data_IF_043024099313
#
_entry.id   IF_043024099313
#
_cell.length_a   1.000
_cell.length_b   1.000
_cell.length_c   1.000
_cell.angle_alpha   90.00
_cell.angle_beta   90.00
_cell.angle_gamma   90.00
#
_symmetry.space_group_name_H-M   'P 1'
#
loop_
_entity.id
_entity.type
_entity.pdbx_description
1 polymer ?
#
# COMPACT_ATOMS: atom_id res chain seq x y z
N UNK A 1 -2.94 21.05 -2.71
CA UNK A 1 -2.03 20.77 -3.53
C UNK A 1 -0.92 21.68 -3.45
N UNK A 2 0.81 21.44 -3.74
CA UNK A 2 1.61 22.64 -3.56
C UNK A 2 1.78 23.65 -4.72
N UNK A 3 0.84 23.28 -6.22
CA UNK A 3 0.84 23.93 -7.06
C UNK A 3 -0.59 24.16 -7.70
N UNK A 4 -0.57 25.24 -8.58
CA UNK A 4 -1.87 25.50 -9.51
C UNK A 4 -1.87 24.40 -10.68
N UNK A 5 -3.34 23.99 -10.12
CA UNK A 5 -3.33 23.12 -11.35
C UNK A 5 -3.85 23.55 -12.93
N UNK A 6 -3.14 23.05 -14.19
CA UNK A 6 -2.97 23.63 -15.36
C UNK A 6 -4.46 23.53 -15.75
N UNK A 7 -5.66 22.38 -15.36
CA UNK A 7 -6.44 22.25 -15.48
C UNK A 7 -7.94 22.09 -14.45
N UNK A 8 -9.26 22.81 -14.42
CA UNK A 8 -10.14 22.14 -13.69
C UNK A 8 -10.42 20.32 -13.41
N UNK A 9 -10.20 19.79 -14.59
CA UNK A 9 -10.56 18.45 -14.34
C UNK A 9 -9.13 17.78 -14.92
N UNK A 10 -8.54 16.48 -13.93
CA UNK A 10 -7.62 15.48 -14.66
C UNK A 10 -7.82 14.00 -13.87
N UNK A 11 -8.18 13.46 -15.39
CA UNK A 11 -8.68 11.73 -14.91
C UNK A 11 -7.80 10.95 -15.27
N UNK A 12 -7.23 10.54 -13.69
CA UNK A 12 -5.87 9.85 -13.23
C UNK A 12 -6.20 8.24 -13.00
N UNK A 13 -5.22 7.69 -14.06
CA UNK A 13 -5.90 6.00 -13.42
C UNK A 13 -4.22 5.78 -12.86
N UNK A 14 -4.59 5.10 -12.00
CA UNK A 14 -3.56 4.84 -10.95
C UNK A 14 -4.06 2.48 -10.61
N UNK A 15 -3.15 1.64 -10.83
CA UNK A 15 -3.05 0.66 -10.43
C UNK A 15 -3.15 0.21 -9.32
N UNK A 16 -3.56 -0.33 -8.58
CA UNK A 16 -3.57 -1.06 -7.27
C UNK A 16 -2.04 -2.33 -6.73
N UNK A 17 -1.38 -1.58 -5.91
CA UNK A 17 -0.59 -2.35 -4.95
C UNK A 17 -0.76 -3.24 -3.90
N UNK A 18 -1.98 -2.80 -3.54
CA UNK A 18 -2.81 -4.05 -2.20
C UNK A 18 -4.42 -3.65 -1.88
N UNK A 19 -4.48 -4.62 -1.47
CA UNK A 19 -5.97 -4.47 -1.29
C UNK A 19 -6.25 -4.78 0.21
N UNK A 20 -7.01 -4.22 1.16
CA UNK A 20 -6.80 -4.73 2.61
C UNK A 20 -8.67 -4.25 3.28
N UNK A 21 -9.08 -5.37 3.50
CA UNK A 21 -10.17 -5.11 4.51
C UNK A 21 -10.20 -5.28 5.72
N UNK A 22 -10.71 -4.67 6.65
CA UNK A 22 -10.73 -4.83 7.98
C UNK A 22 -12.68 -4.90 8.80
N UNK A 23 -12.03 -5.84 9.40
CA UNK A 23 -13.97 -6.34 10.33
C UNK A 23 -13.25 -6.26 11.23
N UNK A 24 -14.63 -5.50 12.09
CA UNK A 24 -14.49 -5.53 13.56
C UNK A 24 -15.15 -6.83 14.05
N UNK A 25 -14.61 -7.60 15.38
CA UNK A 25 -15.61 -8.80 16.01
C UNK A 25 -17.16 -8.30 16.66
N UNK A 26 -18.14 -8.96 16.06
CA UNK A 26 -19.22 -8.82 17.44
C UNK A 26 -20.29 -7.77 16.92
N UNK A 27 -19.64 -6.57 15.69
CA UNK A 27 -20.42 -5.75 15.49
C UNK A 27 -20.47 -5.35 14.24
N UNK A 28 -21.16 -4.84 12.86
CA UNK A 28 -21.16 -4.78 11.80
C UNK A 28 -20.41 -3.91 10.50
N UNK A 29 -19.16 -3.57 11.82
CA UNK A 29 -17.90 -2.72 10.81
C UNK A 29 -17.42 -3.31 10.07
N UNK A 30 -17.36 -2.80 8.72
CA UNK A 30 -16.72 -3.56 7.63
C UNK A 30 -16.20 -2.39 6.50
N UNK A 31 -14.77 -2.16 6.63
CA UNK A 31 -14.16 -1.16 5.60
C UNK A 31 -13.05 -1.84 5.03
N UNK A 32 -12.73 -1.18 3.60
CA UNK A 32 -12.56 -1.41 2.35
C UNK A 32 -11.04 -0.66 1.80
N UNK A 33 -9.66 -0.88 1.53
CA UNK A 33 -9.22 -0.20 1.65
C UNK A 33 -8.07 -0.23 0.30
N UNK A 34 -8.11 0.53 -0.82
CA UNK A 34 -6.55 0.08 -1.41
C UNK A 34 -5.53 0.50 -1.35
N UNK A 35 -4.55 0.33 -1.94
CA UNK A 35 -2.86 1.48 -1.75
C UNK A 35 -2.32 0.79 -3.51
N UNK A 36 -3.19 2.73 -3.76
CA UNK A 36 -2.61 3.00 -5.29
C UNK A 36 -0.92 2.97 -5.19
N UNK A 37 -0.20 2.54 -7.08
CA UNK A 37 0.78 2.41 -7.20
C UNK A 37 1.55 3.86 -6.41
N UNK A 38 2.75 4.18 -6.10
CA UNK A 38 3.34 5.36 -6.68
C UNK A 38 3.48 6.02 -7.54
N UNK A 39 3.22 7.60 -8.01
CA UNK A 39 3.69 7.93 -8.82
C UNK A 39 4.96 9.16 -8.39
N UNK A 40 5.05 10.03 -9.46
CA UNK A 40 6.19 11.36 -9.21
C UNK A 40 4.99 12.59 -8.90
N UNK A 41 5.47 13.72 -8.64
CA UNK A 41 4.63 14.80 -8.88
C UNK A 41 4.77 15.03 -9.91
N UNK A 42 4.12 15.96 -11.42
CA UNK A 42 4.56 16.16 -12.58
C UNK A 42 3.51 17.18 -12.79
N UNK A 43 3.91 18.44 -13.91
CA UNK A 43 3.18 19.23 -14.73
C UNK A 43 2.89 18.45 -15.26
N UNK A 44 1.33 18.17 -15.06
CA UNK A 44 0.03 17.96 -16.08
C UNK A 44 0.05 18.85 -17.25
N UNK A 45 0.32 17.70 -18.58
CA UNK A 45 -0.09 18.58 -20.11
C UNK A 45 0.69 19.54 -20.46
N UNK A 46 1.65 19.75 -20.17
CA UNK A 46 3.24 20.92 -20.52
C UNK A 46 3.58 19.81 -21.78
N UNK A 47 4.44 21.33 -22.34
CA UNK A 47 4.69 20.57 -23.71
C UNK A 47 6.38 20.34 -23.39
N UNK A 48 6.76 20.33 -22.05
CA UNK A 48 8.41 20.15 -22.01
C UNK A 48 8.64 20.72 -20.54
N UNK A 49 9.71 19.56 -19.97
CA UNK A 49 10.02 19.71 -18.45
C UNK A 49 9.35 19.65 -17.56
N UNK A 50 8.63 18.15 -17.67
CA UNK A 50 7.06 17.49 -17.03
C UNK A 50 7.24 17.72 -15.64
N UNK A 51 8.71 17.24 -15.26
CA UNK A 51 8.82 17.02 -13.44
C UNK A 51 9.04 18.52 -12.90
N UNK A 52 8.46 18.46 -11.38
CA UNK A 52 8.94 19.19 -10.76
C UNK A 52 10.42 18.98 -9.58
N UNK A 53 11.01 19.58 -9.39
CA UNK A 53 11.86 19.98 -8.46
C UNK A 53 11.89 20.74 -7.61
N UNK A 54 12.25 20.50 -6.52
CA UNK A 54 12.02 18.76 -5.67
C UNK A 54 11.06 18.25 -5.97
N UNK A 55 10.76 16.97 -6.66
CA UNK A 55 10.25 15.97 -6.71
C UNK A 55 9.78 15.57 -5.36
N UNK A 56 8.41 14.72 -5.49
CA UNK A 56 8.04 14.14 -4.68
C UNK A 56 6.95 12.55 -5.05
N UNK A 57 7.27 11.80 -4.16
CA UNK A 57 6.47 10.36 -4.53
C UNK A 57 5.02 10.92 -4.00
N UNK A 58 4.09 10.77 -4.94
CA UNK A 58 1.94 10.67 -4.43
C UNK A 58 1.76 8.97 -4.50
N UNK A 59 1.04 8.81 -3.43
CA UNK A 59 0.87 7.30 -3.57
C UNK A 59 -0.38 7.50 -2.49
N UNK A 60 -1.48 7.38 -3.17
CA UNK A 60 -3.13 7.71 -3.05
C UNK A 60 -3.42 5.93 -2.21
N UNK A 61 -3.64 6.44 -0.71
CA UNK A 61 -4.60 5.36 -0.05
C UNK A 61 -6.07 5.77 0.19
N UNK A 62 -7.07 4.92 -0.63
CA UNK A 62 -8.29 5.15 -0.41
C UNK A 62 -9.45 3.94 0.31
N UNK A 63 -10.48 4.82 0.94
CA UNK A 63 -11.70 3.92 0.90
C UNK A 63 -12.74 4.26 0.17
N UNK A 64 -13.95 4.11 1.30
CA UNK A 64 -15.00 4.40 0.15
C UNK A 64 -15.56 5.89 0.38
N UNK A 65 -14.88 6.35 1.57
CA UNK A 65 -15.44 8.07 1.14
C UNK A 65 -14.28 9.06 1.40
N UNK A 66 -12.91 8.27 1.64
CA UNK A 66 -12.20 8.85 2.29
C UNK A 66 -10.67 8.64 1.45
N UNK A 67 -10.11 9.33 1.57
CA UNK A 67 -8.73 9.47 0.26
C UNK A 67 -7.53 10.07 1.48
N UNK A 68 -6.36 9.28 1.52
CA UNK A 68 -5.19 9.94 2.05
C UNK A 68 -4.00 9.68 1.19
N UNK A 69 -3.39 11.32 0.91
CA UNK A 69 -2.52 11.21 -0.23
C UNK A 69 -0.74 11.40 0.24
N UNK A 70 -0.03 10.25 0.59
CA UNK A 70 1.70 9.79 0.94
C UNK A 70 1.63 10.67 0.03
N UNK A 71 2.82 11.99 0.62
CA UNK A 71 3.47 12.38 -0.37
C UNK A 71 4.91 13.26 0.68
N UNK A 72 6.11 12.33 -0.14
CA UNK A 72 7.30 12.23 0.48
C UNK A 72 8.75 12.79 -0.67
N UNK A 73 9.30 13.38 0.32
CA UNK A 73 10.24 13.91 -0.54
C UNK A 73 11.89 13.30 -0.30
N UNK A 74 12.83 13.40 -1.02
CA UNK A 74 14.29 13.49 -1.10
C UNK A 74 14.81 13.19 0.92
N UNK A 75 14.25 14.07 1.38
CA UNK A 75 14.16 13.92 3.23
C UNK A 75 12.43 13.51 3.89
N UNK A 76 12.78 12.77 4.85
CA UNK A 76 11.92 12.72 5.89
C UNK A 76 11.23 14.27 6.63
N UNK A 77 10.21 14.90 6.80
CA UNK A 77 9.56 15.87 7.12
C UNK A 77 10.31 16.90 6.23
N UNK A 78 10.30 16.88 5.01
CA UNK A 78 10.64 17.43 4.41
C UNK A 78 9.94 19.49 4.11
N UNK A 79 8.35 18.75 4.42
CA UNK A 79 7.31 20.36 4.19
C UNK A 79 7.62 20.44 3.06
N UNK A 80 5.92 21.10 2.34
CA UNK A 80 5.99 21.81 1.13
C UNK A 80 4.73 22.82 1.48
N UNK A 81 5.14 23.76 0.62
CA UNK A 81 3.82 25.07 0.93
C UNK A 81 3.05 24.48 0.27
N UNK A 82 1.34 24.29 0.50
CA UNK A 82 0.16 24.79 -0.52
C UNK A 82 0.35 25.89 -1.45
N UNK A 83 -0.78 25.37 -2.33
CA UNK A 83 -0.86 26.83 -3.20
C UNK A 83 -1.93 27.30 -3.23
N UNK A 84 -2.32 28.49 -2.84
CA UNK A 84 -1.26 29.62 -2.50
C UNK A 84 -0.40 29.56 -1.13
N UNK A 85 0.82 29.91 -1.21
CA UNK A 85 1.56 29.48 0.40
C UNK A 85 0.39 30.05 1.49
N UNK A 86 -0.20 30.49 1.32
CA UNK A 86 -1.09 31.33 2.60
C UNK A 86 -1.57 30.19 2.80
N UNK A 87 -1.95 29.14 2.31
CA UNK A 87 -2.33 28.10 3.11
C UNK A 87 -2.22 27.29 3.78
N UNK A 88 -0.64 27.52 4.26
CA UNK A 88 0.04 26.83 5.04
C UNK A 88 0.55 25.29 4.37
N UNK A 89 1.60 24.68 5.02
CA UNK A 89 2.44 23.71 5.01
C UNK A 89 1.52 22.18 4.36
N UNK A 90 1.80 21.65 3.04
CA UNK A 90 1.11 20.40 3.07
C UNK A 90 1.34 19.49 4.39
N UNK A 91 0.69 18.41 4.79
CA UNK A 91 1.26 17.35 5.69
C UNK A 91 1.74 16.16 4.41
N UNK A 92 2.43 15.42 4.53
CA UNK A 92 3.30 14.83 4.48
C UNK A 92 1.88 13.40 4.21
N UNK A 93 1.33 13.31 5.14
CA UNK A 93 0.11 12.26 5.49
C UNK A 93 -1.58 13.15 5.08
N UNK A 94 -1.90 13.40 3.97
CA UNK A 94 -3.12 14.20 4.00
C UNK A 94 -4.00 13.51 4.14
N UNK A 95 -4.78 13.24 4.66
CA UNK A 95 -6.29 12.68 4.95
C UNK A 95 -7.59 13.68 4.78
N UNK A 96 -8.30 13.50 3.63
CA UNK A 96 -9.43 14.28 3.14
C UNK A 96 -10.43 13.32 3.00
N UNK A 97 -11.67 14.29 2.90
CA UNK A 97 -13.05 13.34 2.13
C UNK A 97 -13.04 13.57 0.86
N UNK A 98 -13.78 12.12 0.29
CA UNK A 98 -13.53 12.35 -1.13
C UNK A 98 -14.42 13.57 -1.92
N UNK A 99 -15.78 13.71 -1.41
CA UNK A 99 -16.47 14.79 -1.44
C UNK A 99 -16.23 15.99 -1.26
N UNK A 100 -15.37 16.33 -0.32
CA UNK A 100 -15.02 17.82 -0.45
C UNK A 100 -13.72 18.18 -1.07
N UNK A 101 -13.01 17.00 -1.83
CA UNK A 101 -11.81 17.21 -2.56
C UNK A 101 -11.97 16.79 -3.74
N UNK A 102 -12.70 15.78 -4.46
CA UNK A 102 -12.11 14.99 -5.42
C UNK A 102 -13.88 15.40 -6.27
N UNK A 103 -13.67 15.60 -7.55
CA UNK A 103 -14.88 15.12 -8.47
C UNK A 103 -15.65 13.85 -8.64
N UNK A 104 -14.56 13.37 -8.44
CA UNK A 104 -15.15 11.83 -8.43
C UNK A 104 -14.39 10.81 -7.87
N UNK A 105 -14.24 9.75 -7.52
CA UNK A 105 -13.30 8.68 -7.33
C UNK A 105 -14.04 7.27 -7.37
N UNK A 106 -13.15 6.50 -8.27
CA UNK A 106 -14.02 4.94 -8.46
C UNK A 106 -13.03 3.69 -8.25
N UNK A 107 -13.31 3.27 -7.31
CA UNK A 107 -11.97 2.17 -7.10
C UNK A 107 -12.82 0.59 -8.30
N UNK A 108 -11.83 0.92 -9.15
CA UNK A 108 -12.11 -0.75 -10.10
C UNK A 108 -11.41 -1.71 -9.59
N UNK A 109 -11.45 -2.78 -8.99
CA UNK A 109 -11.05 -3.98 -8.46
C UNK A 109 -12.02 -5.30 -9.05
N UNK A 110 -11.35 -5.62 -9.80
CA UNK A 110 -11.68 -7.19 -10.67
C UNK A 110 -11.41 -8.23 -9.37
N UNK A 111 -12.82 -8.96 -9.30
CA UNK A 111 -12.61 -10.24 -7.99
C UNK A 111 -12.75 -11.38 -9.30
N UNK A 112 -12.14 -11.57 -9.63
CA UNK A 112 -11.04 -13.33 -10.41
C UNK A 112 -11.40 -14.36 -9.22
N UNK A 113 -11.23 -15.77 -9.83
CA UNK A 113 -10.87 -17.17 -9.04
C UNK A 113 -9.73 -17.25 -9.03
N UNK A 114 -9.35 -18.01 -7.66
CA UNK A 114 -8.19 -18.08 -7.19
C UNK A 114 -7.71 -19.38 -6.39
N UNK A 115 -7.22 -20.02 -6.60
CA UNK A 115 -6.72 -21.43 -6.06
C UNK A 115 -5.68 -21.35 -4.70
N UNK A 116 -5.99 -21.53 -3.33
CA UNK A 116 -4.66 -21.34 -2.50
C UNK A 116 -4.03 -22.64 -2.88
N UNK A 117 -2.85 -22.02 -3.35
CA UNK A 117 -1.64 -23.79 -3.11
C UNK A 117 -1.28 -24.18 -1.70
N UNK A 118 -1.59 -25.52 -1.09
CA UNK A 118 -1.20 -25.85 0.10
C UNK A 118 0.00 -26.46 -0.12
N UNK A 119 0.73 -26.71 -1.00
CA UNK A 119 2.05 -27.07 -0.50
C UNK A 119 3.17 -26.51 -0.99
N UNK A 120 4.63 -26.20 -0.09
CA UNK A 120 5.58 -25.61 -0.55
C UNK A 120 5.78 -26.21 -2.35
N UNK A 121 5.77 -27.31 -2.53
CA UNK A 121 6.10 -27.71 -3.80
C UNK A 121 5.21 -27.21 -5.23
N UNK A 122 4.07 -27.01 -4.55
CA UNK A 122 2.59 -26.59 -5.36
C UNK A 122 3.12 -25.22 -5.83
N UNK A 123 3.55 -24.70 -4.85
CA UNK A 123 3.71 -22.96 -5.14
C UNK A 123 5.37 -23.27 -5.75
N UNK A 124 6.51 -23.45 -5.78
CA UNK A 124 7.15 -23.55 -5.86
C UNK A 124 7.21 -23.77 -7.50
N UNK A 125 6.54 -24.75 -7.73
CA UNK A 125 5.96 -25.55 -9.29
C UNK A 125 5.47 -24.22 -10.46
N UNK A 126 4.46 -23.34 -9.18
CA UNK A 126 3.75 -22.13 -9.96
C UNK A 126 4.62 -21.42 -10.21
N UNK A 127 5.87 -21.03 -9.59
CA UNK A 127 6.80 -20.17 -9.52
C UNK A 127 7.53 -20.26 -10.77
N UNK A 128 7.58 -21.74 -11.19
CA UNK A 128 8.65 -21.85 -12.32
C UNK A 128 7.87 -22.02 -13.24
N UNK A 129 6.81 -21.93 -13.45
CA UNK A 129 5.98 -21.98 -14.59
C UNK A 129 5.34 -20.73 -15.15
N UNK A 130 5.83 -19.53 -14.19
CA UNK A 130 5.11 -18.10 -14.68
C UNK A 130 4.04 -17.87 -14.19
N UNK A 131 3.19 -18.60 -13.18
CA UNK A 131 1.65 -17.82 -13.00
C UNK A 131 1.53 -17.08 -11.99
N UNK A 132 0.74 -16.37 -12.37
CA UNK A 132 0.12 -15.38 -11.72
C UNK A 132 0.13 -15.37 -10.25
N UNK A 133 0.56 -14.94 -9.44
CA UNK A 133 0.46 -15.57 -7.72
C UNK A 133 -0.13 -14.06 -7.01
N UNK A 134 -1.29 -14.52 -6.40
CA UNK A 134 -1.56 -13.08 -5.52
C UNK A 134 -1.07 -14.10 -3.87
N UNK A 135 -0.30 -13.18 -2.90
CA UNK A 135 -0.77 -13.50 -1.33
C UNK A 135 -1.88 -13.07 -0.85
N UNK A 136 -2.10 -13.65 -0.18
CA UNK A 136 -3.45 -13.14 1.06
C UNK A 136 -2.77 -13.44 2.33
N UNK A 137 -2.96 -12.32 3.18
CA UNK A 137 -2.65 -12.35 4.43
C UNK A 137 -3.59 -12.11 5.44
N UNK A 138 -3.55 -12.96 6.24
CA UNK A 138 -4.95 -12.82 7.77
C UNK A 138 -4.60 -12.75 8.79
N UNK A 139 -4.43 -10.80 8.93
CA UNK A 139 -3.69 -10.66 10.90
C UNK A 139 -5.16 -10.53 12.02
N UNK A 140 -5.06 -11.27 12.47
CA UNK A 140 -6.20 -11.06 13.60
C UNK A 140 -5.84 -10.91 15.20
N UNK A 141 -6.39 -9.89 15.70
CA UNK A 141 -6.39 -9.65 17.60
C UNK A 141 -7.96 -10.10 18.09
N UNK A 142 -7.93 -9.40 19.51
CA UNK A 142 -9.17 -9.63 19.91
C UNK A 142 -10.32 -8.87 19.25
N UNK A 143 -10.11 -7.73 18.60
CA UNK A 143 -11.26 -7.29 18.01
C UNK A 143 -11.18 -7.42 16.54
N UNK A 144 -10.37 -7.03 15.96
CA UNK A 144 -10.45 -7.24 14.32
C UNK A 144 -9.48 -8.54 13.98
N UNK A 145 -10.34 -8.63 12.73
CA UNK A 145 -9.83 -9.27 11.68
C UNK A 145 -9.46 -8.54 10.49
N UNK A 146 -8.27 -8.30 10.19
CA UNK A 146 -7.61 -7.69 8.84
C UNK A 146 -6.93 -8.73 8.03
N UNK A 147 -7.61 -8.45 6.20
CA UNK A 147 -7.54 -9.29 5.24
C UNK A 147 -6.49 -8.52 4.28
N UNK A 148 -5.16 -8.67 4.14
CA UNK A 148 -4.64 -8.08 3.20
C UNK A 148 -4.60 -9.19 1.68
N UNK A 149 -4.89 -8.50 0.46
CA UNK A 149 -4.59 -9.29 -0.99
C UNK A 149 -3.55 -8.59 -1.64
N UNK A 150 -2.45 -9.04 -2.14
CA UNK A 150 -1.34 -7.87 -3.05
C UNK A 150 -0.14 -9.28 -3.54
N UNK A 151 -1.05 -8.42 -4.72
CA UNK A 151 0.25 -9.79 -6.00
C UNK A 151 1.68 -9.71 -5.69
N UNK A 152 1.74 -11.35 -5.78
CA UNK A 152 3.67 -11.76 -5.54
C UNK A 152 4.20 -11.12 -6.28
N UNK A 153 4.66 -9.76 -6.85
CA UNK A 153 6.23 -9.47 -7.61
C UNK A 153 7.20 -10.23 -7.30
N UNK A 154 7.53 -10.33 -6.61
CA UNK A 154 9.13 -11.14 -6.31
C UNK A 154 9.00 -12.13 -5.32
N UNK A 155 9.42 -13.46 -5.46
CA UNK A 155 9.79 -14.42 -4.99
C UNK A 155 10.72 -15.01 -4.79
N UNK A 156 11.21 -15.78 -3.52
CA UNK A 156 12.40 -16.59 -4.14
C UNK A 156 11.73 -17.98 -4.29
N UNK A 157 12.58 -19.02 -4.63
CA UNK A 157 12.05 -20.17 -4.69
C UNK A 157 12.97 -21.26 -4.99
N UNK A 158 13.32 -22.58 -4.19
CA UNK A 158 14.20 -23.36 -4.33
C UNK A 158 13.26 -24.71 -4.63
N UNK A 159 13.40 -25.34 -5.97
CA UNK A 159 12.94 -26.51 -6.58
C UNK A 159 13.28 -28.07 -5.64
N UNK A 160 15.04 -27.95 -5.34
CA UNK A 160 15.44 -29.10 -4.67
C UNK A 160 14.89 -29.09 -2.99
N UNK A 161 14.73 -27.90 -2.53
CA UNK A 161 14.38 -28.01 -0.84
C UNK A 161 12.93 -27.42 -0.85
N UNK A 162 12.15 -27.26 -2.01
CA UNK A 162 10.71 -26.89 -2.02
C UNK A 162 10.58 -25.88 -0.83
N UNK A 163 11.13 -24.54 -0.93
CA UNK A 163 11.55 -23.44 -0.24
C UNK A 163 10.94 -22.38 -0.97
N UNK A 164 9.74 -21.69 -0.66
CA UNK A 164 9.25 -20.65 -1.39
C UNK A 164 9.37 -19.47 -0.08
N UNK A 165 9.50 -18.15 -0.64
CA UNK A 165 9.56 -17.08 -0.06
C UNK A 165 9.16 -15.50 -0.58
N UNK A 166 8.04 -15.44 -0.89
CA UNK A 166 7.24 -13.74 -0.97
C UNK A 166 8.58 -13.28 -0.33
N UNK A 167 8.67 -11.80 -0.82
CA UNK A 167 9.50 -10.93 -0.73
C UNK A 167 8.96 -9.44 -1.19
N UNK A 168 7.88 -9.03 -1.14
CA UNK A 168 6.56 -8.10 -2.09
C UNK A 168 6.08 -7.42 -1.50
N UNK A 169 6.14 -6.10 -1.81
CA UNK A 169 5.59 -4.76 -1.39
C UNK A 169 5.16 -3.61 -2.45
N UNK A 170 4.97 -2.63 -2.22
CA UNK A 170 4.67 -1.96 -0.55
C UNK A 170 2.92 -2.52 -0.44
N UNK A 171 2.85 -3.23 0.70
CA UNK A 171 1.09 -3.39 1.52
C UNK A 171 0.91 -2.51 2.25
N UNK A 172 -0.16 -2.36 2.72
CA UNK A 172 -0.43 -1.90 4.14
C UNK A 172 -0.84 -2.03 5.14
N UNK A 173 0.33 -1.99 5.96
CA UNK A 173 -0.04 -2.46 7.05
C UNK A 173 -0.82 -1.79 8.04
N UNK A 174 -2.01 -2.07 9.06
CA UNK A 174 -3.22 -1.44 9.89
C UNK A 174 -2.21 -1.44 11.16
N UNK A 175 -2.38 -0.14 11.83
CA UNK A 175 -2.25 -0.20 13.40
C UNK A 175 -3.91 -0.75 13.86
N UNK A 176 -3.90 -1.71 14.27
CA UNK A 176 -5.29 -2.35 14.89
C UNK A 176 -5.23 -2.11 16.18
N UNK A 177 -4.66 -1.26 16.92
CA UNK A 177 -4.94 -0.43 17.87
C UNK A 177 -5.91 0.66 18.14
N UNK A 178 -5.76 1.18 16.92
CA UNK A 178 -7.11 2.17 16.54
C UNK A 178 -8.76 1.94 16.70
N UNK A 179 -9.27 3.18 16.95
CA UNK A 179 -10.76 3.00 16.57
C UNK A 179 -11.17 3.02 15.49
N UNK A 180 -12.00 2.49 14.84
CA UNK A 180 -12.77 2.19 13.55
C UNK A 180 -12.53 3.54 12.90
N UNK A 181 -12.87 4.45 13.02
CA UNK A 181 -12.67 6.51 12.82
C UNK A 181 -11.54 6.45 12.74
N UNK A 182 -10.23 5.88 12.92
CA UNK A 182 -9.06 6.63 12.94
C UNK A 182 -7.91 5.08 12.31
N UNK A 183 -8.51 4.50 12.17
CA UNK A 183 -7.63 3.54 11.33
C UNK A 183 -6.59 3.70 9.66
N UNK A 184 -7.13 4.63 8.96
CA UNK A 184 -6.43 5.18 8.14
C UNK A 184 -5.32 6.16 8.53
N UNK A 185 -5.36 6.90 9.47
CA UNK A 185 -4.05 7.67 10.25
C UNK A 185 -2.75 6.57 10.47
N UNK A 186 -3.29 5.28 10.85
CA UNK A 186 -2.34 4.64 11.42
C UNK A 186 -1.83 3.49 9.84
N UNK A 187 -2.23 3.48 9.30
CA UNK A 187 -1.43 2.73 7.61
C UNK A 187 -0.10 3.01 7.45
N UNK A 188 0.38 1.82 7.73
CA UNK A 188 2.03 1.83 7.19
C UNK A 188 2.25 1.24 6.35
N UNK A 189 3.13 1.92 5.19
CA UNK A 189 3.49 0.97 4.12
C UNK A 189 4.93 0.03 4.19
N UNK A 190 4.37 -1.42 3.84
CA UNK A 190 5.78 -2.09 4.00
C UNK A 190 6.33 -3.24 2.93
N UNK A 191 7.12 -3.59 2.94
CA UNK A 191 7.21 -5.32 2.23
C UNK A 191 6.70 -6.59 3.08
N UNK A 192 6.20 -7.11 2.99
CA UNK A 192 6.01 -8.42 3.34
C UNK A 192 6.62 -10.02 3.33
N UNK A 193 7.01 -10.59 3.75
CA UNK A 193 8.02 -11.61 3.82
C UNK A 193 7.37 -12.82 4.68
N UNK A 194 7.32 -14.10 4.10
CA UNK A 194 6.74 -15.02 4.70
C UNK A 194 7.61 -16.65 4.07
N UNK A 195 7.37 -17.58 4.92
CA UNK A 195 7.81 -19.12 4.16
C UNK A 195 7.12 -20.14 4.43
N UNK A 196 5.97 -19.75 5.50
CA UNK A 196 5.23 -20.64 5.88
C UNK A 196 3.82 -19.96 6.52
N UNK A 197 2.72 -20.98 6.45
CA UNK A 197 1.16 -20.32 6.26
C UNK A 197 1.57 -19.48 7.85
N UNK A 198 1.88 -19.27 8.47
CA UNK A 198 1.42 -19.44 10.43
C UNK A 198 2.47 -18.21 10.69
N UNK A 199 2.81 -17.81 10.19
CA UNK A 199 3.21 -15.86 10.68
C UNK A 199 4.01 -15.11 9.55
N UNK A 200 4.07 -13.98 9.74
CA UNK A 200 4.58 -12.76 8.08
C UNK A 200 5.87 -11.49 9.29
N UNK A 201 6.76 -11.72 8.43
CA UNK A 201 7.45 -10.46 8.79
C UNK A 201 7.48 -9.23 7.77
N UNK A 202 7.23 -8.10 8.17
CA UNK A 202 7.01 -7.03 7.97
C UNK A 202 8.09 -6.04 7.78
N UNK A 203 8.73 -5.67 6.64
CA UNK A 203 9.85 -4.30 6.69
C UNK A 203 9.30 -3.31 6.29
N UNK A 204 8.50 -2.39 7.58
CA UNK A 204 8.27 -1.24 7.54
C UNK A 204 8.97 -0.10 7.51
N UNK A 205 8.50 1.25 6.26
CA UNK A 205 8.63 2.52 5.90
C UNK A 205 8.56 3.49 7.37
N UNK A 206 9.67 3.73 7.40
CA UNK A 206 9.82 4.33 8.60
C UNK A 206 11.11 5.71 8.46
N UNK A 207 10.75 7.01 9.34
CA UNK A 207 11.94 8.07 9.15
C UNK A 207 12.68 7.38 9.68
N UNK A 208 14.40 7.19 8.65
CA UNK A 208 15.36 6.67 9.23
C UNK A 208 16.30 7.47 8.94
N UNK A 209 17.58 7.74 10.49
CA UNK A 209 18.43 8.53 10.91
C UNK A 209 19.33 8.15 9.16
N UNK A 210 20.02 9.13 8.83
CA UNK A 210 21.01 9.17 7.36
C UNK A 210 22.02 9.76 7.95
N UNK A 211 22.23 10.97 8.83
CA UNK A 211 23.49 11.77 9.09
C UNK A 211 22.53 12.38 10.33
N UNK A 212 22.99 13.79 11.16
CA UNK A 212 23.02 14.47 11.91
C UNK A 212 21.97 15.22 11.59
N UNK A 213 20.50 15.37 12.36
CA UNK A 213 19.53 15.84 11.65
C UNK A 213 18.75 15.57 10.65
N UNK A 214 19.09 14.34 10.11
CA UNK A 214 18.80 14.26 8.52
C UNK A 214 17.88 12.73 8.72
N UNK A 215 17.21 12.66 7.93
CA UNK A 215 16.55 11.03 7.97
C UNK A 215 15.35 10.79 6.43
N UNK A 216 15.57 9.68 6.23
CA UNK A 216 14.77 9.31 4.88
C UNK A 216 13.54 8.62 5.08
N UNK A 217 12.90 8.71 4.38
CA UNK A 217 11.85 7.50 4.25
C UNK A 217 12.22 5.81 4.16
N UNK A 218 12.62 5.00 4.54
CA UNK A 218 13.41 3.45 4.54
C UNK A 218 12.09 2.37 5.17
N UNK A 219 12.85 1.70 4.18
CA UNK A 219 12.01 0.54 5.15
C UNK A 219 13.03 -0.40 6.05
N UNK A 220 13.21 -0.04 7.31
CA UNK A 220 13.58 -0.35 8.26
C UNK A 220 13.16 -0.43 9.86
N UNK A 221 12.45 -1.15 10.23
CA UNK A 221 11.99 -1.19 11.27
C UNK A 221 11.36 -2.63 10.78
N UNK A 222 11.69 -3.64 11.10
CA UNK A 222 11.05 -5.61 10.86
C UNK A 222 10.07 -5.60 12.28
N UNK A 223 8.85 -6.05 11.71
CA UNK A 223 7.88 -6.34 12.61
C UNK A 223 7.36 -7.85 12.42
N UNK A 224 7.18 -8.67 13.21
CA UNK A 224 6.70 -9.88 12.88
C UNK A 224 5.82 -10.25 13.81
N UNK A 225 4.54 -10.77 13.05
CA UNK A 225 3.59 -11.10 13.56
C UNK A 225 2.64 -12.35 13.20
N UNK A 226 1.88 -12.63 14.20
CA UNK A 226 1.38 -14.62 13.76
C UNK A 226 0.30 -13.80 12.64
N UNK A 227 0.08 -14.74 11.96
CA UNK A 227 -1.10 -15.07 10.66
C UNK A 227 -1.51 -15.93 10.15
N UNK A 228 -2.11 -15.76 9.50
CA UNK A 228 -2.84 -17.12 8.26
C UNK A 228 -1.84 -16.32 6.60
N UNK A 229 -0.99 -17.04 6.26
CA UNK A 229 -0.72 -16.82 5.16
C UNK A 229 -1.06 -17.94 3.89
N UNK A 230 -1.81 -17.58 2.52
CA UNK A 230 -1.86 -17.99 1.18
C UNK A 230 -1.10 -17.66 0.25
N UNK A 231 -0.66 -18.44 -0.82
CA UNK A 231 -0.35 -18.21 -1.81
C UNK A 231 -1.54 -18.62 -2.80
N UNK A 232 -2.16 -17.86 -3.92
CA UNK A 232 -2.88 -18.36 -4.13
C UNK A 232 -2.85 -17.75 -5.95
N UNK A 233 -2.75 -18.58 -6.47
CA UNK A 233 -2.63 -19.32 -7.93
C UNK A 233 -4.17 -18.17 -8.79
N UNK A 234 -4.07 -17.47 -9.25
CA UNK A 234 -4.84 -16.79 -9.71
C UNK A 234 -4.96 -17.12 -11.36
N UNK A 235 -6.61 -17.84 -11.61
CA UNK A 235 -7.17 -18.29 -12.56
C UNK A 235 -7.14 -17.74 -13.89
N UNK A 236 -6.75 -18.11 -14.53
CA UNK A 236 -7.38 -17.49 -16.41
C UNK A 236 -8.46 -17.08 -16.72
N UNK A 237 -8.84 -15.90 -16.79
CA UNK A 237 -10.38 -15.68 -17.18
C UNK A 237 -10.14 -16.24 -18.49
#
# INVERSE_FOLDING_TARGET
MTQKLPYSLNNARIPLDAHLTISERGTDFFEEYVLGVSCKTEQVGVEKNIWHMPNSDFIPICSSDTFMAIKTYDLANKGAMLYPPSLGEQPERQIISIEETLDSLKVDLPRVAGQALKTPQAIVEAVLTNQILNARTIIENDRYTAILEYPIKTMNANERDWIYQPDTGPVLLPDLTRDTDDLMDGFEMAFAAFNTPDWVEFIVRVPTPVGEGLSVYHYSKSVRMDAVNEVVLVESN
#
